data_IF_048855001644
#
_entry.id   IF_048855001644
#
_cell.length_a   1.000
_cell.length_b   1.000
_cell.length_c   1.000
_cell.angle_alpha   90.00
_cell.angle_beta   90.00
_cell.angle_gamma   90.00
#
_symmetry.space_group_name_H-M   'P 1'
#
loop_
_entity.id
_entity.type
_entity.pdbx_description
1 polymer ?
#
# COMPACT_ATOMS: atom_id res chain seq x y z
N UNK A 1 -4.89 7.66 -19.83
CA UNK A 1 -4.59 7.61 -18.75
C UNK A 1 -5.47 7.22 -17.82
N UNK A 2 -4.63 5.91 -17.25
CA UNK A 2 -5.14 5.01 -16.17
C UNK A 2 -4.09 5.03 -14.51
N UNK A 3 -5.10 5.30 -13.37
CA UNK A 3 -4.46 5.73 -12.24
C UNK A 3 -5.01 4.48 -11.35
N UNK A 4 -4.32 3.70 -10.43
CA UNK A 4 -4.41 3.24 -9.55
C UNK A 4 -4.77 3.69 -8.43
N UNK A 5 -5.37 3.48 -7.09
CA UNK A 5 -5.39 3.90 -5.95
C UNK A 5 -5.52 2.46 -4.97
N UNK A 6 -4.97 3.08 -4.05
CA UNK A 6 -4.75 2.71 -2.65
C UNK A 6 -4.54 3.00 -1.32
N UNK A 7 -5.27 2.43 -0.31
CA UNK A 7 -5.23 3.16 0.98
C UNK A 7 -5.33 2.87 2.16
N UNK A 8 -5.33 3.02 3.23
CA UNK A 8 -5.16 2.62 4.47
C UNK A 8 -4.60 0.67 4.50
N UNK A 9 -3.37 0.78 4.55
CA UNK A 9 -2.66 -0.56 4.35
C UNK A 9 -2.23 -0.40 5.51
N UNK A 10 -1.67 -0.10 6.81
CA UNK A 10 -1.84 0.28 7.74
C UNK A 10 -1.02 -1.43 8.36
N UNK A 11 -0.38 -1.22 7.85
CA UNK A 11 1.27 -2.54 8.04
C UNK A 11 0.33 -4.09 7.21
N UNK A 12 -0.55 -4.23 6.57
CA UNK A 12 -0.84 -5.43 6.40
C UNK A 12 -0.39 -5.88 4.95
N UNK A 13 0.40 -6.77 5.17
CA UNK A 13 1.12 -7.51 4.01
C UNK A 13 0.37 -8.13 3.53
N UNK A 14 -0.74 -8.84 3.67
CA UNK A 14 -1.73 -9.83 2.77
C UNK A 14 -2.40 -8.74 1.62
N UNK A 15 -2.78 -7.57 2.16
CA UNK A 15 -3.53 -6.59 1.48
C UNK A 15 -2.71 -5.61 0.46
N UNK A 16 -1.64 -5.13 0.76
CA UNK A 16 -0.75 -4.96 0.08
C UNK A 16 -0.49 -5.54 -1.19
N UNK A 17 0.18 -7.27 -0.85
CA UNK A 17 -0.01 -8.10 -1.89
C UNK A 17 -0.99 -8.48 -2.78
N UNK A 18 -2.06 -8.20 -1.88
CA UNK A 18 -3.42 -8.41 -2.63
C UNK A 18 -3.61 -7.20 -4.01
N UNK A 19 -3.25 -5.89 -3.56
CA UNK A 19 -3.27 -4.46 -4.23
C UNK A 19 -2.32 -4.76 -5.12
N UNK A 20 -0.85 -5.34 -4.98
CA UNK A 20 -0.23 -5.10 -5.98
C UNK A 20 -0.24 -6.05 -7.36
N UNK A 21 -0.83 -7.09 -6.97
CA UNK A 21 -1.64 -8.23 -8.10
C UNK A 21 -2.48 -7.37 -8.68
N UNK A 22 -3.23 -7.21 -8.38
CA UNK A 22 -4.38 -5.68 -9.03
C UNK A 22 -3.73 -4.99 -9.94
N UNK A 23 -2.86 -4.54 -9.57
CA UNK A 23 -2.00 -3.07 -10.21
C UNK A 23 -1.55 -3.86 -11.45
N UNK A 24 -0.49 -5.07 -10.91
CA UNK A 24 -0.12 -5.98 -12.26
C UNK A 24 -0.95 -6.15 -13.55
N UNK A 25 -2.64 -6.48 -13.01
CA UNK A 25 -3.45 -6.99 -14.04
C UNK A 25 -3.89 -5.95 -14.61
N UNK A 26 -3.75 -4.55 -14.48
CA UNK A 26 -4.58 -3.59 -14.85
C UNK A 26 -3.74 -2.84 -15.78
N UNK A 27 -2.40 -3.00 -15.79
CA UNK A 27 -1.35 -2.36 -15.92
C UNK A 27 -1.17 -0.92 -15.83
N UNK A 28 -2.01 0.16 -14.90
CA UNK A 28 -1.81 1.53 -14.90
C UNK A 28 -0.96 2.33 -15.03
N UNK A 29 -0.65 3.66 -15.23
CA UNK A 29 0.01 3.96 -15.21
C UNK A 29 1.01 5.14 -14.52
N UNK A 30 0.26 5.44 -13.36
CA UNK A 30 0.84 5.44 -11.40
C UNK A 30 -0.14 4.41 -10.68
N UNK A 31 0.55 4.38 -9.08
CA UNK A 31 0.15 3.83 -8.25
C UNK A 31 -0.01 4.82 -7.22
N UNK A 32 -1.38 5.76 -6.93
CA UNK A 32 -1.44 6.49 -5.60
C UNK A 32 -2.00 5.46 -4.60
N UNK A 33 -1.12 6.00 -3.58
CA UNK A 33 -1.08 6.18 -2.35
C UNK A 33 -1.99 6.77 -1.25
N UNK A 34 -2.96 6.70 -0.52
CA UNK A 34 -3.99 7.95 0.23
C UNK A 34 -3.33 7.94 1.43
N UNK A 35 -2.28 7.62 1.95
CA UNK A 35 -1.99 7.24 3.31
C UNK A 35 -2.18 6.55 4.02
N UNK A 36 -1.62 6.59 5.22
CA UNK A 36 -1.76 5.51 6.37
C UNK A 36 -0.88 3.95 5.86
N UNK A 37 0.27 3.65 5.45
CA UNK A 37 0.86 2.38 4.85
C UNK A 37 1.18 1.67 5.83
N UNK A 38 1.91 2.21 6.72
CA UNK A 38 2.80 1.26 7.88
C UNK A 38 1.94 0.95 9.65
N UNK A 39 1.69 2.15 9.60
CA UNK A 39 1.08 1.70 11.29
C UNK A 39 -0.12 1.50 11.15
N UNK A 40 -0.36 0.66 11.93
CA UNK A 40 -2.52 0.03 12.11
C UNK A 40 -2.63 0.83 12.65
N UNK A 41 -2.89 2.11 13.43
CA UNK A 41 -3.60 2.92 14.03
C UNK A 41 -3.91 2.74 15.67
N UNK A 42 -3.53 3.58 16.74
CA UNK A 42 -3.77 3.72 17.95
C UNK A 42 -5.06 2.48 18.10
N UNK A 43 -6.26 2.89 17.34
CA UNK A 43 -7.51 2.61 17.68
C UNK A 43 -8.33 1.52 17.36
N UNK A 44 -7.19 1.20 16.10
CA UNK A 44 -7.46 -0.37 15.07
C UNK A 44 -7.21 -1.48 15.76
N UNK A 45 -7.67 -3.01 15.58
CA UNK A 45 -6.87 -4.08 16.07
C UNK A 45 -5.57 -4.04 14.52
N UNK A 46 -4.96 -5.03 14.77
CA UNK A 46 -3.47 -5.49 14.35
C UNK A 46 -4.41 -6.34 12.78
N UNK A 47 -3.93 -5.70 11.35
CA UNK A 47 -4.48 -5.99 10.59
C UNK A 47 -3.66 -7.72 10.12
N UNK A 48 -4.48 -8.02 9.20
CA UNK A 48 -4.03 -9.16 8.45
C UNK A 48 -2.72 -9.56 8.32
N UNK A 49 -1.91 -10.14 8.59
CA UNK A 49 -0.62 -10.48 8.63
C UNK A 49 0.20 -9.00 8.26
N UNK A 50 -0.05 -8.09 9.79
CA UNK A 50 0.92 -7.29 9.88
C UNK A 50 2.21 -7.22 10.18
N UNK A 51 2.59 -6.55 9.13
CA UNK A 51 4.04 -6.27 9.26
C UNK A 51 5.05 -5.20 8.37
N UNK A 52 4.85 -4.17 9.14
CA UNK A 52 5.38 -2.87 8.19
C UNK A 52 6.66 -3.19 8.08
N UNK A 53 7.81 -3.68 8.54
CA UNK A 53 8.82 -3.89 7.80
C UNK A 53 8.87 -4.69 5.73
N UNK A 54 7.83 -5.93 6.13
CA UNK A 54 8.03 -6.05 4.80
C UNK A 54 6.91 -5.22 4.05
N UNK A 55 6.24 -4.81 4.36
CA UNK A 55 5.33 -3.62 3.79
C UNK A 55 6.52 -2.91 3.11
N UNK A 56 7.38 -1.80 4.25
CA UNK A 56 8.21 -1.01 3.46
C UNK A 56 8.86 -1.75 2.06
N UNK A 57 9.72 -2.88 2.26
CA UNK A 57 10.04 -3.79 1.30
C UNK A 57 9.59 -3.62 0.32
N UNK A 58 8.15 -4.24 0.37
CA UNK A 58 7.82 -4.65 -1.06
C UNK A 58 7.41 -2.69 -1.77
N UNK A 59 6.78 -2.22 -1.06
CA UNK A 59 6.74 -0.73 -1.05
C UNK A 59 7.94 -0.22 -2.15
N UNK A 60 9.06 -0.37 -1.36
CA UNK A 60 10.42 -0.05 -2.29
C UNK A 60 10.66 -0.24 -3.34
N UNK A 61 9.99 -1.68 -3.42
CA UNK A 61 10.35 -2.07 -5.22
C UNK A 61 9.84 -1.13 -6.33
N UNK A 62 8.44 -0.54 -5.77
CA UNK A 62 7.97 -0.08 -6.72
C UNK A 62 7.79 1.71 -6.14
N UNK A 63 9.06 2.26 -5.89
CA UNK A 63 9.63 3.44 -5.15
C UNK A 63 9.35 4.31 -6.68
N UNK A 64 9.51 4.17 -7.38
CA UNK A 64 9.81 4.72 -8.82
C UNK A 64 7.83 5.39 -9.54
N UNK A 65 7.23 4.40 -9.42
CA UNK A 65 5.69 4.21 -9.67
C UNK A 65 4.70 4.79 -8.98
N UNK A 66 4.93 4.91 -7.59
CA UNK A 66 4.43 5.74 -6.53
C UNK A 66 4.23 7.26 -6.08
N UNK A 67 3.29 7.83 -6.39
CA UNK A 67 2.52 9.07 -5.52
C UNK A 67 1.76 8.89 -4.40
N UNK A 68 2.30 9.23 -3.42
CA UNK A 68 1.76 8.80 -2.30
C UNK A 68 1.29 10.66 -1.35
N UNK A 69 0.67 10.37 -0.63
CA UNK A 69 0.11 11.52 0.37
C UNK A 69 0.07 10.85 1.83
N UNK A 70 0.05 12.07 2.31
CA UNK A 70 0.45 11.66 4.27
C UNK A 70 -0.61 11.21 4.59
N UNK A 71 -1.06 10.20 5.09
CA UNK A 71 -2.20 9.82 6.36
C UNK A 71 -1.85 10.46 7.33
N UNK A 72 -2.73 10.65 8.47
CA UNK A 72 -3.48 11.40 9.81
C UNK A 72 -2.14 11.17 10.75
#
# INVERSE_FOLDING_TARGET
MKIFFMSDIHGSVHYLESALHAYEREPANSMVILGDELYHGARNPLTEEYGPKKVTELLNEHASEIIAVRGN
#
